data_IF_027839805381
#
_entry.id   IF_027839805381
#
_cell.length_a   1.000
_cell.length_b   1.000
_cell.length_c   1.000
_cell.angle_alpha   90.00
_cell.angle_beta   90.00
_cell.angle_gamma   90.00
#
_symmetry.space_group_name_H-M   'P 1'
#
loop_
_entity.id
_entity.type
_entity.pdbx_description
1 polymer ?
#
# COMPACT_ATOMS: atom_id res chain seq x y z
N UNK A 1 61.07 -0.99 -3.16
CA UNK A 1 60.30 -1.24 -4.87
C UNK A 1 58.90 -2.09 -4.37
N UNK A 2 59.68 -2.72 -2.90
CA UNK A 2 58.06 -3.02 -2.34
C UNK A 2 57.34 -2.72 -2.02
N UNK A 3 57.59 -1.50 -1.01
CA UNK A 3 56.38 -0.69 -0.86
C UNK A 3 55.59 -0.13 -1.33
N UNK A 4 56.29 0.27 -3.03
CA UNK A 4 54.55 0.85 -4.04
C UNK A 4 53.98 -0.52 -4.49
N UNK A 5 54.41 -1.54 -4.36
CA UNK A 5 53.76 -2.98 -4.83
C UNK A 5 52.30 -3.32 -3.76
N UNK A 6 53.03 -3.10 -2.45
CA UNK A 6 51.67 -3.31 -1.24
C UNK A 6 50.88 -2.05 -1.24
N UNK A 7 51.31 -0.60 -1.95
CA UNK A 7 50.46 0.80 -1.81
C UNK A 7 49.63 0.27 -3.25
N UNK A 8 49.86 -0.08 -3.87
CA UNK A 8 48.87 -0.93 -5.03
C UNK A 8 47.58 -1.21 -5.00
N UNK A 9 48.10 -2.62 -3.96
CA UNK A 9 46.99 -3.33 -3.99
C UNK A 9 46.57 -2.80 -2.95
N UNK A 10 46.83 -2.34 -1.58
CA UNK A 10 45.94 -1.71 -0.85
C UNK A 10 45.04 -0.64 -1.62
N UNK A 11 45.25 0.65 -2.47
CA UNK A 11 44.59 1.24 -3.34
C UNK A 11 43.31 0.68 -4.14
N UNK A 12 44.00 -0.79 -4.71
CA UNK A 12 42.89 -1.27 -5.45
C UNK A 12 41.46 -2.15 -4.94
N UNK A 13 42.04 -2.57 -3.01
CA UNK A 13 41.28 -3.30 -2.44
C UNK A 13 40.30 -2.20 -1.86
N UNK A 14 40.88 -0.49 -1.59
CA UNK A 14 39.83 0.45 -1.20
C UNK A 14 38.66 0.70 -2.23
N UNK A 15 39.50 0.69 -3.65
CA UNK A 15 38.72 0.93 -4.87
C UNK A 15 37.36 -0.17 -4.84
N UNK A 16 37.64 -1.30 -4.76
CA UNK A 16 36.55 -2.55 -5.27
C UNK A 16 35.84 -2.26 -3.87
N UNK A 17 35.93 -2.00 -2.85
CA UNK A 17 35.41 -1.63 -1.52
C UNK A 17 34.23 -0.75 -1.45
N UNK A 18 34.63 0.83 -2.02
CA UNK A 18 34.00 1.60 -2.83
C UNK A 18 32.70 1.08 -3.69
N UNK A 19 33.05 0.54 -4.97
CA UNK A 19 32.63 -0.55 -6.02
C UNK A 19 31.42 -1.06 -5.18
N UNK A 20 31.72 -1.85 -4.35
CA UNK A 20 30.63 -3.12 -3.59
C UNK A 20 29.80 -2.06 -3.06
N UNK A 21 30.43 -1.09 -2.38
CA UNK A 21 29.60 -0.29 -1.38
C UNK A 21 28.24 0.71 -2.46
N UNK A 22 28.92 1.20 -3.32
CA UNK A 22 28.03 2.35 -4.45
C UNK A 22 26.92 1.05 -5.33
N UNK A 23 27.25 -0.38 -5.73
CA UNK A 23 26.53 -1.07 -6.00
C UNK A 23 25.54 -1.40 -5.14
N UNK A 24 25.48 -1.91 -3.75
CA UNK A 24 24.63 -1.80 -2.64
C UNK A 24 24.23 -0.95 -2.69
N UNK A 25 24.70 0.47 -2.47
CA UNK A 25 23.64 1.20 -2.17
C UNK A 25 22.56 1.69 -3.16
N UNK A 26 23.15 1.51 -4.62
CA UNK A 26 22.07 1.63 -5.68
C UNK A 26 21.27 0.36 -6.04
N UNK A 27 21.57 -0.68 -5.24
CA UNK A 27 20.80 -1.83 -5.46
C UNK A 27 19.27 -1.96 -4.23
N UNK A 28 19.69 -0.84 -3.48
CA UNK A 28 18.92 -0.51 -1.91
C UNK A 28 18.34 0.67 -2.42
N UNK A 29 18.39 1.62 -3.25
CA UNK A 29 18.02 2.61 -3.54
C UNK A 29 16.86 2.37 -5.26
N UNK A 30 17.16 1.08 -5.67
CA UNK A 30 16.49 0.66 -6.89
C UNK A 30 15.42 -0.20 -6.75
N UNK A 31 15.21 -0.81 -5.39
CA UNK A 31 14.21 -1.45 -4.64
C UNK A 31 12.49 -0.88 -5.13
N UNK A 32 12.03 -1.81 -5.70
CA UNK A 32 11.04 -1.11 -6.39
C UNK A 32 10.38 -0.87 -5.43
N UNK A 33 9.27 0.00 -5.57
CA UNK A 33 8.16 0.27 -4.33
C UNK A 33 7.21 -0.81 -4.03
N UNK A 34 6.50 -1.41 -5.40
CA UNK A 34 5.79 -2.60 -5.50
C UNK A 34 6.44 -3.22 -6.04
N UNK A 35 6.20 -5.02 -5.55
CA UNK A 35 6.84 -6.24 -6.17
C UNK A 35 5.23 -6.89 -6.24
N UNK A 36 5.22 -7.82 -7.26
CA UNK A 36 4.27 -8.38 -7.70
C UNK A 36 4.64 -9.89 -7.39
N UNK A 37 3.97 -10.56 -6.62
CA UNK A 37 4.35 -12.15 -6.33
C UNK A 37 3.08 -13.06 -6.20
N UNK A 38 3.17 -14.44 -6.30
CA UNK A 38 2.12 -15.14 -6.30
C UNK A 38 1.67 -14.70 -5.04
N UNK A 39 0.56 -15.48 -4.91
CA UNK A 39 -0.32 -15.25 -3.55
C UNK A 39 0.35 -16.22 -2.86
N UNK A 40 0.48 -15.75 -1.60
CA UNK A 40 0.59 -16.70 0.04
C UNK A 40 -0.43 -16.11 0.95
N UNK A 41 -0.91 -17.36 1.27
CA UNK A 41 -1.92 -17.48 2.44
C UNK A 41 -1.12 -17.06 3.32
N UNK A 42 -0.20 -18.20 4.13
CA UNK A 42 0.48 -18.56 5.29
C UNK A 42 2.12 -17.50 5.39
N UNK A 43 2.09 -16.97 6.51
CA UNK A 43 2.63 -16.14 6.91
C UNK A 43 3.91 -16.18 7.88
N UNK A 44 5.22 -17.04 7.55
CA UNK A 44 5.80 -17.47 8.68
C UNK A 44 6.57 -16.28 9.53
N UNK A 45 6.94 -16.45 10.11
CA UNK A 45 7.54 -16.18 11.16
C UNK A 45 6.75 -14.23 11.14
N UNK A 46 5.54 -14.12 11.00
CA UNK A 46 4.21 -13.20 11.83
C UNK A 46 3.43 -13.78 13.12
N UNK A 47 2.47 -12.75 13.73
CA UNK A 47 2.05 -13.43 14.59
C UNK A 47 0.42 -12.79 14.17
N UNK A 48 -0.56 -12.77 13.75
CA UNK A 48 -1.89 -12.45 13.45
C UNK A 48 -1.79 -11.42 14.95
N UNK A 49 -2.22 -9.78 14.65
CA UNK A 49 -2.53 -8.75 15.98
C UNK A 49 -4.27 -7.96 16.11
N UNK A 50 -4.51 -8.39 15.11
CA UNK A 50 -5.95 -7.93 14.37
C UNK A 50 -6.41 -8.31 13.25
N UNK A 51 -7.70 -8.66 13.17
CA UNK A 51 -8.64 -9.16 11.98
C UNK A 51 -9.74 -8.87 11.93
N UNK A 52 -10.29 -7.90 10.79
CA UNK A 52 -11.89 -7.61 11.08
C UNK A 52 -12.83 -8.64 10.84
N UNK A 53 -12.92 -9.69 10.43
CA UNK A 53 -13.41 -11.14 10.60
C UNK A 53 -13.33 -11.73 11.36
N UNK A 54 -14.54 -12.31 12.55
CA UNK A 54 -14.13 -13.32 13.51
C UNK A 54 -13.77 -14.21 13.17
N UNK A 55 -12.23 -14.83 13.33
CA UNK A 55 -12.35 -16.26 13.32
C UNK A 55 -13.03 -17.05 14.53
N UNK A 56 -13.67 -17.91 13.76
CA UNK A 56 -14.35 -19.33 14.51
C UNK A 56 -13.73 -19.67 15.80
N UNK A 57 -13.87 -19.31 17.02
CA UNK A 57 -13.90 -20.25 18.36
C UNK A 57 -12.94 -19.37 19.48
N UNK A 58 -12.20 -18.01 18.75
CA UNK A 58 -11.45 -16.97 19.94
C UNK A 58 -11.81 -16.00 20.18
N UNK A 59 -12.46 -15.86 21.43
CA UNK A 59 -12.92 -14.46 22.00
C UNK A 59 -11.43 -14.14 22.10
N UNK A 60 -10.70 -13.25 21.50
CA UNK A 60 -10.01 -12.00 21.68
C UNK A 60 -10.54 -10.95 21.82
N UNK A 61 -10.57 -10.31 22.40
CA UNK A 61 -10.84 -8.89 22.90
C UNK A 61 -9.98 -7.92 21.54
N UNK A 62 -10.75 -7.04 21.22
CA UNK A 62 -9.78 -6.21 19.99
C UNK A 62 -9.93 -6.56 18.48
N UNK A 63 -10.36 -7.96 18.07
CA UNK A 63 -11.03 -8.35 16.52
C UNK A 63 -12.14 -7.62 15.73
N UNK A 64 -12.07 -6.79 14.37
CA UNK A 64 -13.20 -6.48 14.33
C UNK A 64 -13.68 -4.65 14.76
N UNK A 65 -12.73 -4.30 15.56
CA UNK A 65 -13.05 -3.12 16.32
C UNK A 65 -12.46 -2.56 14.95
N UNK A 66 -13.67 -0.89 14.84
CA UNK A 66 -13.40 0.03 13.46
C UNK A 66 -12.05 0.98 14.74
N UNK A 67 -10.69 0.98 13.69
CA UNK A 67 -9.82 1.90 14.35
C UNK A 67 -10.05 3.12 13.87
N UNK A 68 -9.83 4.44 14.45
CA UNK A 68 -9.84 5.65 14.83
C UNK A 68 -8.67 6.66 14.83
N UNK A 69 -8.22 7.12 13.91
CA UNK A 69 -6.73 8.26 13.92
C UNK A 69 -7.48 9.93 14.23
N UNK A 70 -7.38 9.96 15.32
CA UNK A 70 -7.59 11.60 15.50
C UNK A 70 -6.45 12.64 14.86
N UNK A 71 -5.58 11.82 14.55
CA UNK A 71 -4.30 13.13 14.10
C UNK A 71 -5.17 13.29 12.29
N UNK A 72 -5.33 12.39 12.17
CA UNK A 72 -5.57 12.37 10.42
C UNK A 72 -7.63 12.38 10.40
N UNK A 73 -8.21 12.51 11.32
CA UNK A 73 -9.22 12.17 11.14
C UNK A 73 -9.61 10.74 10.00
N UNK A 74 -9.18 10.40 10.32
CA UNK A 74 -9.25 8.67 9.68
C UNK A 74 -9.80 7.66 10.45
N UNK A 75 -10.49 6.81 9.65
CA UNK A 75 -11.54 5.45 10.48
C UNK A 75 -10.97 4.58 9.18
N UNK A 76 -10.97 3.59 9.78
CA UNK A 76 -10.97 1.97 8.93
C UNK A 76 -10.64 0.87 9.77
N UNK A 77 -10.64 -0.71 8.90
CA UNK A 77 -10.86 -1.72 9.21
C UNK A 77 -9.84 -2.65 8.36
N UNK A 78 -8.48 -2.86 8.52
CA UNK A 78 -7.55 -4.00 7.76
C UNK A 78 -8.06 -4.98 8.18
N UNK A 79 -7.67 -5.42 6.80
CA UNK A 79 -8.70 -7.23 7.05
C UNK A 79 -7.70 -7.99 7.87
N UNK A 80 -6.24 -7.60 8.20
CA UNK A 80 -5.77 -8.46 9.04
C UNK A 80 -4.71 -7.01 9.63
N UNK A 81 -4.39 -7.18 10.35
CA UNK A 81 -2.68 -6.81 11.04
C UNK A 81 -1.86 -7.92 11.87
N UNK A 82 -0.50 -8.02 10.80
CA UNK A 82 0.06 -9.52 11.28
C UNK A 82 1.50 -8.30 11.96
N UNK A 83 1.89 -8.89 13.04
CA UNK A 83 3.20 -7.99 13.93
C UNK A 83 4.67 -9.54 13.47
N UNK A 84 5.46 -8.92 13.15
CA UNK A 84 6.49 -9.93 12.72
C UNK A 84 6.90 -10.17 14.54
N UNK A 85 7.27 -11.75 14.57
CA UNK A 85 7.76 -12.38 15.80
C UNK A 85 9.09 -11.83 16.38
N UNK A 86 9.94 -11.53 15.69
CA UNK A 86 11.06 -10.92 15.43
C UNK A 86 10.86 -9.24 15.87
N UNK A 87 11.46 -8.64 16.91
CA UNK A 87 11.21 -6.72 16.63
C UNK A 87 9.24 -6.86 17.18
N UNK A 88 9.34 -5.48 16.51
CA UNK A 88 8.08 -4.95 16.64
C UNK A 88 7.54 -4.40 15.51
N UNK A 89 7.62 -4.70 14.41
CA UNK A 89 7.16 -4.27 13.01
C UNK A 89 5.97 -4.86 13.12
N UNK A 90 4.83 -3.89 12.28
CA UNK A 90 3.64 -4.58 11.88
C UNK A 90 3.49 -4.00 10.67
N UNK A 91 2.48 -5.00 10.30
CA UNK A 91 2.35 -5.19 8.62
C UNK A 91 1.02 -5.47 8.77
N UNK A 92 0.02 -4.30 7.72
CA UNK A 92 -1.14 -4.30 7.37
C UNK A 92 -1.25 -5.13 5.95
N UNK A 93 -2.64 -5.73 6.12
CA UNK A 93 -3.16 -6.45 4.69
C UNK A 93 -4.22 -6.23 4.20
N UNK A 94 -4.58 -6.08 3.31
CA UNK A 94 -6.22 -6.06 2.58
C UNK A 94 -6.28 -6.61 1.58
N UNK A 95 -6.93 -7.35 1.49
CA UNK A 95 -7.61 -8.28 0.86
C UNK A 95 -8.74 -7.82 -0.61
N UNK A 96 -8.79 -8.63 -1.48
CA UNK A 96 -9.24 -7.96 -2.49
C UNK A 96 -10.05 -9.67 -3.63
N UNK A 97 -11.09 -9.36 -3.49
CA UNK A 97 -11.67 -10.53 -3.96
C UNK A 97 -11.55 -10.58 -5.89
N UNK A 98 -11.27 -9.47 -6.31
CA UNK A 98 -11.05 -10.07 -7.78
C UNK A 98 -9.64 -10.24 -8.25
N UNK A 99 -9.16 -10.90 -9.41
CA UNK A 99 -7.95 -11.53 -9.77
C UNK A 99 -6.98 -10.03 -10.20
N UNK A 100 -5.81 -10.28 -10.45
CA UNK A 100 -5.22 -8.99 -10.98
C UNK A 100 -4.82 -9.54 -12.38
N UNK A 101 -4.42 -10.71 -12.71
CA UNK A 101 -4.03 -11.11 -13.69
C UNK A 101 -2.85 -11.18 -14.00
N UNK A 102 -2.98 -10.10 -15.63
CA UNK A 102 -1.00 -10.16 -15.93
C UNK A 102 -1.01 -8.91 -15.75
N UNK A 103 -1.98 -7.82 -14.88
CA UNK A 103 -1.78 -6.14 -14.92
C UNK A 103 0.10 -6.31 -13.75
N UNK A 104 0.84 -5.35 -14.28
CA UNK A 104 1.79 -5.63 -13.11
C UNK A 104 1.69 -4.36 -12.10
N UNK A 105 0.85 -4.02 -12.21
CA UNK A 105 0.29 -2.65 -11.09
C UNK A 105 -0.97 -3.17 -10.38
N UNK A 106 -1.43 -3.28 -9.04
CA UNK A 106 -2.48 -3.29 -8.06
C UNK A 106 -3.46 -2.57 -8.40
N UNK A 107 -4.97 -1.96 -8.77
CA UNK A 107 -6.10 -1.29 -9.19
C UNK A 107 -5.04 0.15 -8.24
N UNK A 108 -5.43 1.13 -8.35
CA UNK A 108 -5.10 2.77 -7.89
C UNK A 108 -5.45 2.61 -6.17
N UNK A 109 -6.92 2.42 -6.28
CA UNK A 109 -8.21 2.81 -5.50
C UNK A 109 -7.50 1.59 -4.28
N UNK A 110 -7.52 0.60 -4.72
CA UNK A 110 -6.80 -0.80 -3.63
C UNK A 110 -5.29 -0.15 -3.00
N UNK A 111 -4.68 0.07 -4.10
CA UNK A 111 -3.61 0.85 -3.24
C UNK A 111 -3.56 1.77 -2.32
N UNK A 112 -4.29 3.02 -2.28
CA UNK A 112 -4.44 3.85 -2.28
C UNK A 112 -5.20 3.49 -0.28
N UNK A 113 -5.98 2.67 -0.66
CA UNK A 113 -7.01 2.25 0.55
C UNK A 113 -5.99 1.07 2.02
N UNK A 114 -4.69 0.56 1.17
CA UNK A 114 -4.05 -0.18 1.92
C UNK A 114 -2.94 1.09 2.20
N UNK A 115 -2.96 1.78 1.86
CA UNK A 115 -1.99 3.26 2.16
C UNK A 115 -2.33 4.23 3.11
N UNK A 116 -3.60 4.42 3.33
CA UNK A 116 -4.51 4.83 4.39
C UNK A 116 -4.40 4.37 5.45
N UNK A 117 -4.12 2.55 5.61
CA UNK A 117 -3.91 2.24 7.24
C UNK A 117 -2.55 2.55 7.31
N UNK A 118 -1.44 2.51 6.25
CA UNK A 118 0.00 3.07 7.61
C UNK A 118 -0.02 4.58 7.77
N UNK A 119 -1.08 5.16 7.23
CA UNK A 119 -1.25 6.29 8.39
C UNK A 119 -2.03 6.18 9.90
N UNK A 120 -2.79 5.42 9.31
CA UNK A 120 -4.13 4.69 10.36
C UNK A 120 -3.06 4.03 11.63
N UNK A 121 -2.42 3.13 11.21
CA UNK A 121 -1.68 2.35 12.05
C UNK A 121 -0.38 3.01 13.03
N UNK A 122 0.38 4.09 12.07
CA UNK A 122 1.19 4.41 12.43
C UNK A 122 0.67 5.42 13.78
N UNK A 123 -0.42 6.19 13.85
CA UNK A 123 -1.50 7.20 14.96
C UNK A 123 -1.34 6.30 15.61
N UNK A 124 -2.08 5.04 15.74
CA UNK A 124 -2.66 4.11 16.65
C UNK A 124 -1.76 3.26 17.76
N UNK A 125 -0.77 2.99 16.89
CA UNK A 125 0.28 1.51 17.36
C UNK A 125 1.92 2.33 17.24
N UNK A 126 1.71 4.11 17.32
CA UNK A 126 3.05 4.86 17.52
C UNK A 126 4.00 3.95 16.79
N UNK A 127 3.84 3.19 15.45
CA UNK A 127 4.67 2.51 15.00
C UNK A 127 4.04 2.58 13.29
N UNK A 128 5.29 3.41 12.42
CA UNK A 128 5.12 3.45 11.20
C UNK A 128 5.20 2.15 10.53
N UNK A 129 4.46 1.44 9.87
CA UNK A 129 4.28 0.03 9.20
C UNK A 129 5.71 0.66 8.30
N UNK A 130 6.81 -0.08 7.77
CA UNK A 130 7.69 -0.01 6.50
C UNK A 130 6.66 -0.43 5.24
N UNK A 131 5.88 -1.27 5.32
CA UNK A 131 5.00 -2.24 4.13
C UNK A 131 4.11 -2.63 4.62
N UNK A 132 3.38 -3.02 3.47
CA UNK A 132 1.95 -4.04 3.91
C UNK A 132 1.93 -4.69 2.74
N UNK A 133 0.45 -5.71 2.54
CA UNK A 133 0.32 -6.64 1.53
C UNK A 133 -0.80 -6.18 1.10
N UNK A 134 -1.40 -5.96 -0.38
CA UNK A 134 -2.51 -6.05 -1.03
C UNK A 134 -2.41 -7.60 -1.45
N UNK A 135 -3.93 -7.90 -1.32
CA UNK A 135 -3.78 -9.58 -1.78
C UNK A 135 -5.28 -9.71 -2.47
N UNK A 136 -5.11 -9.86 -4.18
CA UNK A 136 -5.92 -10.50 -5.29
C UNK A 136 -5.98 -12.19 -4.86
N UNK A 137 -7.48 -12.42 -5.18
CA UNK A 137 -7.23 -13.64 -5.53
C UNK A 137 -6.26 -14.82 -6.05
N UNK A 138 -5.24 -14.31 -6.98
CA UNK A 138 -4.25 -14.64 -7.65
C UNK A 138 -2.91 -14.39 -7.49
N UNK A 139 -2.56 -13.04 -7.40
CA UNK A 139 -0.90 -12.57 -6.81
C UNK A 139 -1.68 -11.67 -5.57
N UNK A 140 -0.15 -11.26 -4.79
CA UNK A 140 0.00 -10.62 -3.68
C UNK A 140 0.80 -9.23 -4.43
N UNK A 141 0.65 -7.84 -3.94
CA UNK A 141 1.80 -7.46 -4.06
C UNK A 141 1.99 -6.53 -2.30
N UNK A 142 3.54 -6.75 -2.35
CA UNK A 142 4.35 -6.16 -1.72
C UNK A 142 4.24 -4.79 -1.96
N UNK A 143 4.01 -3.36 -0.77
CA UNK A 143 3.93 -2.12 -0.83
C UNK A 143 4.15 -1.17 0.02
N UNK A 144 5.77 -1.07 -0.35
CA UNK A 144 6.27 -0.18 0.79
C UNK A 144 5.43 1.11 0.80
N UNK A 145 5.64 1.55 2.23
CA UNK A 145 5.36 2.61 2.49
C UNK A 145 6.14 3.66 2.39
N UNK A 146 6.07 4.02 0.89
CA UNK A 146 6.76 5.65 1.10
C UNK A 146 6.29 6.71 1.54
N UNK A 147 6.95 8.05 1.17
CA UNK A 147 6.41 9.78 1.63
C UNK A 147 5.63 9.77 0.44
N UNK A 148 6.03 9.64 -0.67
CA UNK A 148 4.91 10.09 -1.66
C UNK A 148 3.92 9.52 -2.09
N UNK A 149 3.82 8.07 -1.37
CA UNK A 149 2.45 7.34 -1.20
C UNK A 149 1.69 7.97 -0.03
N UNK A 150 1.90 8.30 0.71
CA UNK A 150 1.54 9.08 2.00
C UNK A 150 0.91 10.48 1.94
N UNK A 151 1.80 11.04 0.76
CA UNK A 151 1.43 12.44 0.48
C UNK A 151 0.11 12.44 -0.53
N UNK A 152 -0.07 11.51 -1.65
CA UNK A 152 -0.94 10.95 -2.28
C UNK A 152 -2.51 10.76 -1.33
N UNK A 153 -2.15 9.87 -0.10
CA UNK A 153 -3.34 9.53 0.35
C UNK A 153 -3.76 10.68 1.35
N UNK A 154 -3.25 11.47 1.65
CA UNK A 154 -3.34 13.00 2.17
C UNK A 154 -4.07 14.08 1.30
N UNK A 155 -3.52 14.06 0.01
CA UNK A 155 -4.04 14.90 -0.67
C UNK A 155 -5.86 14.62 -1.17
N UNK A 156 -5.59 13.17 -1.63
CA UNK A 156 -6.65 12.43 -1.88
C UNK A 156 -7.98 12.44 -0.50
N UNK A 157 -7.45 12.45 0.58
CA UNK A 157 -8.50 12.66 1.07
C UNK A 157 -8.58 14.43 1.88
N UNK A 158 -8.12 15.38 1.38
CA UNK A 158 -8.09 16.03 1.20
C UNK A 158 -9.12 16.86 0.56
N UNK A 159 -9.00 16.26 -0.90
CA UNK A 159 -9.64 16.73 -1.94
C UNK A 159 -11.09 16.54 -1.52
N UNK A 160 -11.02 14.72 -1.11
CA UNK A 160 -12.49 14.10 -0.70
C UNK A 160 -13.47 15.38 0.37
N UNK A 161 -12.39 15.88 1.22
CA UNK A 161 -12.89 16.98 2.37
C UNK A 161 -13.66 18.27 1.80
N UNK A 162 -12.73 18.70 0.65
CA UNK A 162 -13.03 19.71 0.46
C UNK A 162 -14.50 19.71 -1.13
N UNK A 163 -14.71 18.36 -1.23
CA UNK A 163 -15.88 18.32 -1.92
C UNK A 163 -16.83 17.65 -1.69
N UNK A 164 -16.93 17.27 -0.21
CA UNK A 164 -17.86 17.31 0.81
C UNK A 164 -18.52 18.64 1.58
N UNK A 165 -17.52 19.90 1.60
CA UNK A 165 -17.45 21.39 1.75
C UNK A 165 -18.55 21.82 0.56
N UNK A 166 -17.72 22.21 -0.41
CA UNK A 166 -18.06 22.25 -1.42
C UNK A 166 -19.51 22.36 -2.18
N UNK A 167 -19.33 20.27 -2.26
CA UNK A 167 -20.74 19.95 -3.46
C UNK A 167 -19.72 19.75 -4.67
N UNK A 168 -18.64 19.99 -5.18
CA UNK A 168 -18.08 20.01 -6.31
C UNK A 168 -17.05 18.97 -6.12
N UNK A 169 -17.02 18.31 -7.42
CA UNK A 169 -16.35 16.88 -7.27
C UNK A 169 -16.63 16.53 -9.22
N UNK A 170 -14.81 16.30 -9.82
CA UNK A 170 -15.34 16.08 -10.82
C UNK A 170 -14.73 14.42 -11.01
N UNK A 171 -15.30 13.37 -11.26
CA UNK A 171 -15.30 12.14 -11.51
C UNK A 171 -14.26 11.57 -12.52
N UNK A 172 -13.00 10.84 -12.72
CA UNK A 172 -12.79 10.26 -14.05
C UNK A 172 -13.55 9.35 -14.44
N UNK A 173 -14.63 10.16 -15.01
CA UNK A 173 -15.81 9.23 -15.82
C UNK A 173 -14.86 8.52 -16.97
N UNK A 174 -15.49 7.22 -17.47
CA UNK A 174 -15.25 6.32 -18.27
C UNK A 174 -16.02 4.93 -18.63
N UNK A 175 -16.49 4.48 -19.49
CA UNK A 175 -17.45 3.45 -19.61
C UNK A 175 -16.89 2.78 -18.65
N UNK A 176 -15.71 2.60 -18.49
CA UNK A 176 -15.03 1.44 -17.71
C UNK A 176 -15.88 1.21 -16.24
N UNK A 177 -15.52 2.91 -15.32
CA UNK A 177 -15.79 3.21 -14.01
C UNK A 177 -16.80 3.16 -13.91
N UNK A 178 -17.69 3.85 -15.04
CA UNK A 178 -19.57 4.21 -14.73
C UNK A 178 -20.66 3.10 -14.91
N UNK A 179 -19.88 2.03 -15.66
CA UNK A 179 -21.12 1.12 -16.27
C UNK A 179 -21.43 0.35 -14.58
N UNK A 180 -20.74 -0.31 -13.82
CA UNK A 180 -21.39 -0.45 -12.59
C UNK A 180 -22.10 0.56 -11.10
N UNK A 181 -21.47 1.51 -11.74
CA UNK A 181 -21.41 2.96 -10.54
C UNK A 181 -23.37 2.78 -10.74
N UNK A 182 -23.76 2.87 -9.22
CA UNK A 182 -24.99 3.18 -9.11
C UNK A 182 -25.44 4.49 -8.90
N UNK A 183 -24.57 5.31 -9.43
CA UNK A 183 -25.13 6.88 -9.63
C UNK A 183 -25.23 6.83 -11.50
N UNK A 184 -24.79 5.55 -12.56
CA UNK A 184 -25.35 5.69 -13.64
C UNK A 184 -26.57 5.83 -14.13
N UNK A 185 -26.66 7.05 -14.67
CA UNK A 185 -28.33 7.36 -15.78
C UNK A 185 -28.79 7.67 -14.78
N UNK A 186 -28.52 8.21 -13.29
CA UNK A 186 -29.32 8.26 -12.33
C UNK A 186 -28.99 10.03 -11.86
N UNK A 187 -28.60 10.21 -10.71
CA UNK A 187 -27.89 11.42 -10.35
C UNK A 187 -26.76 11.92 -10.36
N UNK A 188 -25.56 11.11 -11.31
CA UNK A 188 -24.48 11.71 -11.88
C UNK A 188 -24.45 11.72 -13.22
N UNK A 189 -24.25 12.78 -13.85
CA UNK A 189 -24.28 13.71 -14.76
C UNK A 189 -23.77 13.12 -16.06
N UNK A 190 -22.28 12.58 -15.19
CA UNK A 190 -21.01 11.81 -16.20
C UNK A 190 -21.23 10.63 -16.66
N UNK A 191 -22.44 9.75 -16.11
CA UNK A 191 -22.46 8.31 -16.33
C UNK A 191 -23.44 8.63 -18.07
N UNK A 192 -24.00 9.47 -17.93
CA UNK A 192 -24.86 9.37 -19.20
C UNK A 192 -24.76 9.50 -20.39
N UNK A 193 -23.68 10.48 -20.47
CA UNK A 193 -22.51 10.31 -21.62
C UNK A 193 -22.14 9.11 -22.15
N UNK A 194 -21.85 8.38 -21.84
CA UNK A 194 -21.41 6.76 -22.05
C UNK A 194 -22.85 5.92 -22.36
N UNK A 195 -23.43 6.03 -22.26
CA UNK A 195 -25.34 5.30 -22.84
C UNK A 195 -25.47 5.61 -24.06
N UNK A 196 -25.29 7.02 -24.17
CA UNK A 196 -25.42 7.62 -25.68
C UNK A 196 -24.58 7.39 -26.86
N UNK A 197 -23.36 6.94 -26.69
CA UNK A 197 -22.43 7.04 -27.21
C UNK A 197 -21.05 8.32 -27.59
N UNK A 198 -21.50 9.34 -26.89
CA UNK A 198 -20.85 10.53 -27.02
C UNK A 198 -19.78 10.63 -26.49
N UNK A 199 -18.76 10.79 -26.73
CA UNK A 199 -17.39 11.33 -26.68
C UNK A 199 -17.15 12.74 -25.13
N UNK A 200 -16.60 12.44 -24.08
CA UNK A 200 -16.42 13.33 -23.44
C UNK A 200 -15.41 14.50 -23.49
#
# INVERSE_FOLDING_TARGET
>A
MFEKITANWLSFGILFLLILLAVLLLWRTRRPHLQKQPRKDIMPGFTLIYADQKQSGKKSEGFGKLLYSAKYDLQGKPDYIFKKRLGSAIVPVELKSGAIKDAPLPHPGDLLQLAAYFLLLEDIYGKRPSYGWLKYSDYMFYVRNTRNLRKEVKQTMADMRKMLEDGEGTPNASFVTCRHCICNGTVCPYGQYHRNGGEV
#
